data_IF_237282829622
#
_entry.id   IF_237282829622
#
_cell.length_a   1.000
_cell.length_b   1.000
_cell.length_c   1.000
_cell.angle_alpha   90.00
_cell.angle_beta   90.00
_cell.angle_gamma   90.00
#
_symmetry.space_group_name_H-M   'P 1'
#
loop_
_entity.id
_entity.type
_entity.pdbx_description
1 polymer ?
#
# COMPACT_ATOMS: atom_id res chain seq x y z
N UNK A 1 -14.98 -7.65 17.75
CA UNK A 1 -14.07 -7.38 16.77
C UNK A 1 -12.95 -7.09 17.52
N UNK A 2 -12.59 -8.24 18.48
CA UNK A 2 -11.48 -8.06 19.64
C UNK A 2 -9.72 -8.21 19.32
N UNK A 3 -9.38 -8.56 17.95
CA UNK A 3 -8.15 -8.97 17.27
C UNK A 3 -7.51 -7.17 16.92
N UNK A 4 -8.11 -6.16 17.11
CA UNK A 4 -7.82 -4.57 16.14
C UNK A 4 -7.22 -4.12 17.82
N UNK A 5 -7.54 -4.15 18.94
CA UNK A 5 -6.95 -3.74 20.22
C UNK A 5 -5.55 -4.77 20.31
N UNK A 6 -5.41 -5.51 19.72
CA UNK A 6 -4.37 -6.69 20.02
C UNK A 6 -3.37 -5.95 19.68
N UNK A 7 -3.65 -5.74 18.11
CA UNK A 7 -2.55 -5.17 17.36
C UNK A 7 -1.93 -3.61 17.63
N UNK A 8 -3.08 -2.74 17.94
CA UNK A 8 -2.60 -1.80 18.48
C UNK A 8 -1.51 -1.77 19.83
N UNK A 9 -1.75 -2.74 20.37
CA UNK A 9 -0.90 -2.59 21.42
C UNK A 9 0.45 -3.13 21.53
N UNK A 10 0.36 -3.92 20.47
CA UNK A 10 1.67 -4.48 19.22
C UNK A 10 2.37 -3.52 18.51
N UNK A 11 1.92 -2.64 18.13
CA UNK A 11 1.88 -1.17 16.92
C UNK A 11 2.79 -0.36 18.35
N UNK A 12 2.01 0.00 19.41
CA UNK A 12 2.76 0.87 20.65
C UNK A 12 4.11 0.35 21.00
N UNK A 13 4.21 -0.99 21.72
CA UNK A 13 5.23 -1.62 21.63
C UNK A 13 6.27 -1.69 21.22
N UNK A 14 6.10 -2.16 19.52
CA UNK A 14 7.19 -1.92 18.68
C UNK A 14 7.93 -0.09 18.42
N UNK A 15 7.13 0.62 18.73
CA UNK A 15 7.24 1.98 18.59
C UNK A 15 7.93 2.53 19.72
N UNK A 16 7.58 1.74 20.91
CA UNK A 16 7.96 2.07 22.16
C UNK A 16 9.79 1.99 22.11
N UNK A 17 9.82 0.72 21.72
CA UNK A 17 11.18 0.00 21.20
C UNK A 17 12.05 1.03 20.94
N UNK A 18 11.63 0.95 19.46
CA UNK A 18 12.11 1.88 18.44
C UNK A 18 12.44 3.48 19.12
N UNK A 19 11.48 4.32 19.80
CA UNK A 19 11.62 5.80 20.42
C UNK A 19 12.88 5.24 21.48
N UNK A 20 13.07 4.17 22.13
CA UNK A 20 13.66 4.26 23.88
C UNK A 20 15.03 4.09 22.78
N UNK A 21 15.42 3.18 21.93
CA UNK A 21 16.74 3.00 21.06
C UNK A 21 17.47 4.27 20.49
N UNK A 22 16.49 5.02 20.11
CA UNK A 22 16.50 6.27 19.48
C UNK A 22 17.38 7.34 20.84
N UNK A 23 16.69 7.22 22.17
CA UNK A 23 17.10 7.90 23.17
C UNK A 23 18.25 7.62 23.64
N UNK A 24 18.83 6.40 23.09
CA UNK A 24 20.37 5.45 23.65
C UNK A 24 20.82 6.11 22.46
N UNK A 25 20.79 6.64 21.95
CA UNK A 25 21.69 6.87 20.26
C UNK A 25 21.77 5.95 19.29
N UNK A 26 20.97 5.01 19.48
CA UNK A 26 20.94 4.00 18.55
C UNK A 26 19.78 4.88 17.18
N UNK A 27 20.28 5.24 16.06
CA UNK A 27 19.07 5.58 15.27
C UNK A 27 18.17 4.86 14.92
N UNK A 28 18.85 3.19 14.51
CA UNK A 28 18.32 2.41 13.58
C UNK A 28 18.63 0.95 14.59
N UNK A 29 17.33 0.32 14.00
CA UNK A 29 16.90 -1.03 14.78
C UNK A 29 17.27 -2.48 13.82
N UNK A 30 18.17 -3.17 13.77
CA UNK A 30 17.68 -4.16 13.31
C UNK A 30 16.80 -5.29 13.27
N UNK A 31 16.19 -5.84 12.41
CA UNK A 31 14.55 -6.68 12.27
C UNK A 31 15.45 -8.22 13.60
N UNK A 32 16.73 -8.41 13.30
CA UNK A 32 17.17 -9.69 14.02
C UNK A 32 17.25 -9.26 15.72
N UNK A 33 17.13 -8.42 16.19
CA UNK A 33 16.80 -7.85 17.44
C UNK A 33 15.37 -7.50 18.12
N UNK A 34 14.38 -7.41 17.34
CA UNK A 34 12.98 -7.45 16.93
C UNK A 34 12.29 -8.45 17.10
N UNK A 35 12.80 -9.26 15.78
CA UNK A 35 11.76 -10.72 15.58
C UNK A 35 11.38 -11.92 17.17
N UNK A 36 13.11 -11.79 17.38
CA UNK A 36 12.38 -12.76 18.67
C UNK A 36 11.73 -12.93 19.57
N UNK A 37 11.53 -10.78 20.38
CA UNK A 37 10.80 -10.27 21.16
C UNK A 37 9.29 -10.47 20.58
N UNK A 38 8.90 -9.48 19.16
CA UNK A 38 7.78 -10.23 18.51
C UNK A 38 7.37 -11.01 18.18
N UNK A 39 7.95 -12.43 17.88
CA UNK A 39 7.87 -13.73 17.91
C UNK A 39 6.89 -14.08 19.07
N UNK A 40 7.59 -13.95 20.37
CA UNK A 40 7.32 -14.40 21.89
C UNK A 40 6.00 -13.83 21.95
N UNK A 41 5.42 -12.41 21.98
CA UNK A 41 4.65 -11.42 21.84
C UNK A 41 3.37 -12.34 20.95
N UNK A 42 3.64 -12.50 19.58
CA UNK A 42 2.24 -13.11 18.82
C UNK A 42 2.48 -14.79 18.83
N UNK A 43 3.16 -15.29 19.55
CA UNK A 43 2.66 -17.03 19.98
C UNK A 43 1.56 -17.29 20.94
N UNK A 44 1.01 -15.73 21.61
CA UNK A 44 -0.38 -16.39 21.93
C UNK A 44 -1.24 -15.46 21.29
N UNK A 45 -0.98 -15.22 20.04
CA UNK A 45 -1.98 -14.06 19.45
C UNK A 45 -3.30 -14.91 19.13
N UNK A 46 -4.46 -13.85 19.78
CA UNK A 46 -5.96 -14.49 18.67
C UNK A 46 -5.81 -14.76 17.28
N UNK A 47 -6.48 -16.16 17.03
CA UNK A 47 -7.02 -16.63 15.79
C UNK A 47 -6.44 -15.83 14.77
N UNK A 48 -7.49 -14.56 14.88
CA UNK A 48 -7.46 -13.70 13.49
C UNK A 48 -6.46 -12.95 13.64
N UNK A 49 -5.33 -12.72 14.78
CA UNK A 49 -4.30 -11.92 13.95
C UNK A 49 -3.88 -12.63 13.53
N UNK A 50 -3.41 -14.27 14.01
CA UNK A 50 -2.56 -15.21 13.32
C UNK A 50 -2.95 -15.76 11.77
N UNK A 51 -4.25 -14.99 11.66
CA UNK A 51 -4.49 -15.24 9.79
C UNK A 51 -4.63 -13.55 9.38
N UNK A 52 -4.50 -12.97 9.91
CA UNK A 52 -3.99 -11.30 9.28
C UNK A 52 -2.48 -11.52 9.42
N UNK A 53 -1.80 -12.02 10.01
CA UNK A 53 -0.51 -11.91 9.55
C UNK A 53 0.05 -12.98 8.67
N UNK A 54 -0.70 -13.97 8.02
CA UNK A 54 -0.53 -15.53 7.95
C UNK A 54 0.22 -15.05 6.60
N UNK A 55 1.60 -15.45 6.40
CA UNK A 55 1.91 -15.35 5.06
C UNK A 55 3.31 -16.48 4.79
N UNK A 56 3.27 -16.94 3.54
CA UNK A 56 3.66 -18.38 2.91
C UNK A 56 5.57 -18.10 3.21
N UNK A 57 6.31 -16.68 2.98
CA UNK A 57 7.36 -16.72 3.14
C UNK A 57 8.22 -15.57 4.27
N UNK A 58 6.62 -15.03 5.47
CA UNK A 58 7.50 -14.48 5.95
C UNK A 58 6.63 -14.78 7.61
N UNK A 59 7.82 -14.22 8.50
CA UNK A 59 7.16 -14.87 9.92
C UNK A 59 6.34 -13.84 10.32
N UNK A 60 5.18 -13.95 11.02
CA UNK A 60 4.00 -12.31 11.57
C UNK A 60 4.82 -11.89 12.26
N UNK A 61 5.80 -11.33 13.01
CA UNK A 61 7.10 -10.67 13.32
C UNK A 61 6.99 -9.95 11.97
N UNK A 62 7.84 -10.76 10.95
CA UNK A 62 8.14 -9.55 10.07
C UNK A 62 7.17 -9.61 9.44
N UNK A 63 5.69 -10.00 8.91
CA UNK A 63 4.51 -9.60 8.14
C UNK A 63 4.21 -7.98 9.16
N UNK A 64 4.23 -8.25 10.92
CA UNK A 64 3.76 -7.15 11.58
C UNK A 64 4.95 -6.09 11.21
N UNK A 65 6.04 -5.93 11.36
CA UNK A 65 6.77 -4.78 11.10
C UNK A 65 6.55 -4.25 9.79
N UNK A 66 6.59 -5.50 8.49
CA UNK A 66 6.44 -4.26 7.13
C UNK A 66 4.65 -3.86 7.06
N UNK A 67 4.14 -4.10 7.94
CA UNK A 67 2.88 -3.57 7.31
C UNK A 67 2.43 -2.08 8.29
N UNK A 68 3.48 -2.33 9.47
CA UNK A 68 3.72 -1.07 10.14
C UNK A 68 4.38 0.14 9.57
N UNK A 69 5.10 -0.85 8.61
CA UNK A 69 6.37 0.39 7.63
C UNK A 69 5.57 0.55 6.40
N UNK A 70 4.41 -0.45 5.83
CA UNK A 70 3.50 -0.31 4.91
C UNK A 70 2.43 1.37 5.31
N UNK A 71 2.33 1.52 6.39
CA UNK A 71 1.04 2.74 6.72
C UNK A 71 1.92 3.69 7.26
N UNK A 72 3.29 4.02 6.97
CA UNK A 72 4.63 4.97 7.48
C UNK A 72 4.38 5.06 9.14
N UNK A 73 3.93 4.10 9.82
CA UNK A 73 4.09 4.01 11.39
C UNK A 73 5.41 4.05 11.76
N UNK A 74 5.89 3.30 11.53
CA UNK A 74 7.72 3.06 11.15
C UNK A 74 8.44 2.94 10.15
N UNK A 75 9.53 3.26 10.48
CA UNK A 75 10.42 3.13 8.48
C UNK A 75 11.42 2.17 8.58
N UNK A 76 10.75 1.36 7.65
CA UNK A 76 11.84 0.13 7.30
C UNK A 76 12.81 0.92 6.00
N UNK A 77 14.21 1.00 6.36
CA UNK A 77 15.37 1.52 5.68
C UNK A 77 16.05 -0.37 5.46
N UNK A 78 17.08 0.31 4.27
CA UNK A 78 17.90 -0.53 3.99
C UNK A 78 18.52 -1.85 4.74
N UNK A 79 18.99 -2.84 4.07
CA UNK A 79 19.43 -3.81 5.05
C UNK A 79 19.15 -4.48 6.46
N UNK A 80 17.48 -4.14 6.34
CA UNK A 80 16.60 -4.69 7.49
C UNK A 80 16.33 -4.38 8.65
N UNK A 81 16.73 -2.92 8.59
CA UNK A 81 16.67 -1.89 9.65
C UNK A 81 15.60 -0.73 9.84
N UNK A 82 15.11 -0.69 10.82
CA UNK A 82 13.90 -0.25 11.39
C UNK A 82 13.97 1.14 12.10
N UNK A 83 13.36 2.44 11.79
CA UNK A 83 13.10 3.47 13.03
C UNK A 83 11.90 4.08 12.78
N UNK A 84 11.94 5.13 13.63
CA UNK A 84 10.52 5.72 14.14
C UNK A 84 10.59 7.30 13.31
N UNK A 85 10.16 7.83 12.65
CA UNK A 85 9.74 9.75 12.95
C UNK A 85 9.27 10.43 14.19
N UNK A 86 9.36 11.51 14.01
CA UNK A 86 8.80 12.21 14.69
C UNK A 86 7.09 12.14 14.65
N UNK A 87 6.49 12.14 15.59
CA UNK A 87 4.94 12.08 15.69
C UNK A 87 4.64 13.18 15.02
N UNK A 88 3.45 13.54 14.27
CA UNK A 88 2.66 14.24 13.81
C UNK A 88 1.37 13.82 13.55
N UNK A 89 0.62 15.31 13.11
CA UNK A 89 -1.28 15.08 12.87
C UNK A 89 -1.17 14.87 10.92
N UNK A 90 -2.59 14.63 11.09
CA UNK A 90 -2.72 14.28 9.53
C UNK A 90 -4.02 14.85 9.83
N UNK A 91 -4.72 15.69 8.13
CA UNK A 91 -5.80 16.27 8.30
C UNK A 91 -6.32 15.14 7.13
N UNK A 92 -7.32 14.20 7.11
CA UNK A 92 -8.26 14.06 6.26
C UNK A 92 -8.81 14.86 5.31
N UNK A 93 -8.91 14.05 3.84
CA UNK A 93 -9.41 15.06 2.99
C UNK A 93 -10.26 15.78 2.83
N UNK A 94 -11.61 14.87 3.08
CA UNK A 94 -13.13 15.22 3.12
C UNK A 94 -13.62 15.88 4.31
N UNK A 95 -13.72 15.02 5.22
CA UNK A 95 -14.09 15.64 6.50
C UNK A 95 -13.49 16.39 7.57
N UNK A 96 -11.86 16.86 7.15
CA UNK A 96 -10.70 17.27 7.59
C UNK A 96 -10.61 17.41 9.05
N UNK A 97 -10.87 15.86 9.84
CA UNK A 97 -10.53 15.28 10.90
C UNK A 97 -9.20 14.97 10.91
N UNK A 98 -8.86 15.32 12.38
CA UNK A 98 -7.28 15.04 12.64
C UNK A 98 -7.19 13.51 12.92
N UNK A 99 -5.99 13.05 12.54
CA UNK A 99 -5.63 11.69 12.56
C UNK A 99 -4.15 11.84 13.83
N UNK A 100 -3.75 11.24 14.84
CA UNK A 100 -2.27 10.82 14.94
C UNK A 100 -1.84 9.71 14.64
N UNK A 101 -0.36 9.99 13.83
CA UNK A 101 0.50 8.88 13.47
C UNK A 101 1.62 8.67 13.98
N UNK A 102 2.23 7.90 14.60
CA UNK A 102 3.81 7.35 14.94
C UNK A 102 3.93 7.90 16.56
N UNK A 103 3.01 7.85 17.36
CA UNK A 103 2.07 8.11 18.54
C UNK A 103 3.22 6.93 19.18
N UNK A 104 3.82 7.11 20.49
CA UNK A 104 3.94 6.35 21.20
C UNK A 104 3.32 5.75 22.89
N UNK A 105 2.77 6.72 23.00
CA UNK A 105 1.87 7.50 24.82
C UNK A 105 0.42 7.72 25.07
N UNK A 106 0.35 8.78 24.45
CA UNK A 106 -0.91 9.57 24.31
C UNK A 106 -1.94 9.07 23.02
N UNK A 107 -2.22 7.64 23.67
CA UNK A 107 -3.58 7.12 22.44
C UNK A 107 -4.78 7.26 23.23
N UNK A 108 -5.86 7.33 22.97
CA UNK A 108 -6.75 6.93 23.02
C UNK A 108 -7.21 6.06 22.15
N UNK A 109 -7.58 4.59 22.43
CA UNK A 109 -7.45 3.58 21.42
C UNK A 109 -8.59 4.05 20.51
N UNK A 110 -8.60 4.13 18.77
CA UNK A 110 -9.91 3.77 18.09
C UNK A 110 -10.06 2.26 17.56
N UNK A 111 -11.16 2.00 17.57
CA UNK A 111 -11.49 0.71 17.70
C UNK A 111 -11.54 -0.12 16.36
N UNK A 112 -11.30 0.14 15.29
CA UNK A 112 -10.97 -0.13 14.01
C UNK A 112 -9.45 0.57 13.49
N UNK A 113 -9.11 0.90 13.68
CA UNK A 113 -7.68 1.58 13.26
C UNK A 113 -6.64 1.41 14.40
N UNK A 114 -5.48 1.57 13.44
CA UNK A 114 -4.55 2.15 14.29
C UNK A 114 -3.76 3.49 14.91
N UNK A 115 -4.26 3.91 14.34
CA UNK A 115 -4.05 5.55 14.36
C UNK A 115 -4.33 6.37 15.43
N UNK A 116 -3.72 7.18 16.41
CA UNK A 116 -4.16 7.99 17.33
C UNK A 116 -4.80 9.01 16.90
N UNK A 117 -5.38 9.15 18.75
CA UNK A 117 -6.23 11.02 18.42
C UNK A 117 -4.80 11.53 17.96
N UNK A 118 -5.57 13.18 17.33
CA UNK A 118 -4.35 14.19 17.42
C UNK A 118 -3.91 14.54 18.81
N UNK A 119 -2.79 15.41 18.59
CA UNK A 119 -1.73 16.22 19.89
C UNK A 119 -1.50 17.42 19.13
N UNK A 120 -2.59 18.78 19.75
CA UNK A 120 -2.49 19.73 19.17
C UNK A 120 -1.09 20.47 18.95
N UNK A 121 0.18 20.19 19.96
CA UNK A 121 1.01 20.46 19.80
C UNK A 121 2.40 19.83 19.09
N UNK A 122 1.58 18.58 17.80
CA UNK A 122 2.84 18.44 17.09
C UNK A 122 2.20 19.10 16.07
N UNK A 123 3.31 18.86 14.52
CA UNK A 123 2.70 19.91 13.17
C UNK A 123 1.76 18.89 12.87
N UNK A 124 0.79 20.20 11.80
CA UNK A 124 -0.18 19.22 10.89
C UNK A 124 -0.20 19.16 9.41
N UNK A 125 0.39 18.18 9.24
CA UNK A 125 -0.28 17.58 7.39
C UNK A 125 -1.22 17.63 6.93
N UNK A 126 -1.18 18.04 5.45
CA UNK A 126 -2.73 17.23 4.67
C UNK A 126 -2.13 15.91 4.89
N UNK A 127 -2.88 14.91 4.56
CA UNK A 127 -3.02 13.04 4.59
C UNK A 127 -2.41 13.12 2.89
N UNK A 128 -2.78 14.34 2.13
CA UNK A 128 -1.63 13.79 0.61
C UNK A 128 -0.14 14.03 0.31
N UNK A 129 0.17 14.52 1.66
CA UNK A 129 1.88 14.90 1.56
C UNK A 129 2.40 13.98 2.75
N UNK A 130 1.73 13.29 3.16
CA UNK A 130 2.07 11.99 4.03
C UNK A 130 2.71 11.04 3.44
N UNK A 131 2.31 10.64 2.61
CA UNK A 131 2.76 9.79 1.26
C UNK A 131 2.26 10.65 -0.04
N UNK A 132 3.48 10.80 -0.97
CA UNK A 132 3.26 11.30 -1.88
C UNK A 132 2.71 10.30 -2.83
N UNK A 133 1.56 10.65 -3.86
CA UNK A 133 0.92 9.60 -4.63
C UNK A 133 0.76 10.43 -6.17
N UNK A 134 0.88 10.29 -7.24
CA UNK A 134 1.00 11.03 -8.39
C UNK A 134 -0.50 10.45 -8.69
N UNK A 135 -1.16 11.51 -9.57
CA UNK A 135 -2.65 11.24 -9.88
C UNK A 135 -1.84 10.24 -11.20
N UNK A 136 -3.08 9.55 -11.65
CA UNK A 136 -3.30 8.31 -12.39
C UNK A 136 -2.74 8.87 -14.00
N UNK A 137 -2.74 9.88 -14.46
CA UNK A 137 -1.78 11.10 -15.34
C UNK A 137 -0.87 10.74 -15.53
N UNK A 138 -0.04 11.43 -14.36
CA UNK A 138 1.10 11.95 -14.08
C UNK A 138 1.99 10.73 -13.65
N UNK A 139 1.21 9.40 -13.53
CA UNK A 139 2.11 8.33 -13.39
C UNK A 139 2.48 7.71 -14.52
N UNK A 140 1.42 7.72 -15.58
CA UNK A 140 2.34 7.97 -17.40
C UNK A 140 2.98 8.42 -17.66
N UNK A 141 2.80 9.65 -16.90
CA UNK A 141 4.05 11.06 -17.58
C UNK A 141 5.37 11.20 -17.14
N UNK A 142 5.32 10.27 -15.90
CA UNK A 142 7.21 10.11 -15.64
C UNK A 142 7.75 8.80 -16.78
N UNK A 143 7.32 8.22 -17.29
CA UNK A 143 7.55 7.22 -18.51
C UNK A 143 8.31 8.09 -19.56
N UNK A 144 9.37 8.91 -19.72
CA UNK A 144 9.52 9.46 -20.75
C UNK A 144 10.86 9.20 -21.59
N UNK A 145 11.73 8.26 -21.21
CA UNK A 145 12.67 7.50 -21.84
C UNK A 145 12.75 5.70 -21.95
N UNK A 146 11.96 5.93 -23.12
CA UNK A 146 12.46 4.40 -23.64
C UNK A 146 13.59 4.19 -24.33
N UNK A 147 13.87 2.88 -23.89
CA UNK A 147 14.83 2.23 -24.69
C UNK A 147 14.71 1.10 -25.47
N UNK A 148 14.87 1.21 -27.10
CA UNK A 148 14.78 0.07 -27.96
C UNK A 148 15.18 -1.50 -27.48
N UNK A 149 14.24 -2.41 -28.02
CA UNK A 149 14.45 -3.64 -27.26
C UNK A 149 13.80 -4.13 -28.22
N UNK A 150 14.68 -5.41 -28.63
CA UNK A 150 14.03 -6.66 -29.92
C UNK A 150 13.46 -7.72 -28.98
N UNK A 151 13.75 -8.18 -27.77
CA UNK A 151 12.86 -9.17 -27.24
C UNK A 151 11.81 -8.65 -26.11
N UNK A 152 10.30 -9.05 -26.20
CA UNK A 152 9.67 -9.32 -25.19
C UNK A 152 8.92 -10.03 -25.75
N UNK A 153 8.60 -11.05 -24.18
CA UNK A 153 7.77 -11.92 -24.42
C UNK A 153 6.32 -12.14 -24.33
N UNK A 154 5.49 -10.87 -24.14
CA UNK A 154 3.91 -10.57 -23.92
C UNK A 154 3.82 -8.94 -23.87
N UNK A 155 3.09 -8.53 -25.12
CA UNK A 155 2.82 -7.08 -25.18
C UNK A 155 1.27 -7.42 -24.80
N UNK A 156 0.65 -6.50 -24.17
CA UNK A 156 -0.77 -5.87 -23.84
C UNK A 156 -1.30 -4.61 -24.22
N UNK A 157 -2.33 -4.45 -24.93
CA UNK A 157 -2.87 -3.14 -25.13
C UNK A 157 -4.12 -3.39 -23.62
N UNK A 158 -4.20 -2.02 -22.96
CA UNK A 158 -5.64 -2.10 -22.15
C UNK A 158 -7.05 -1.29 -23.21
N UNK A 159 -8.24 -1.67 -22.73
CA UNK A 159 -9.26 -1.33 -23.68
C UNK A 159 -10.00 -0.93 -22.93
N UNK A 160 -11.60 -0.51 -22.88
CA UNK A 160 -13.16 -0.65 -22.56
C UNK A 160 -13.31 -1.77 -21.57
N UNK A 161 -12.79 -3.06 -22.43
CA UNK A 161 -13.15 -4.43 -22.32
C UNK A 161 -12.24 -4.91 -21.47
N UNK A 162 -11.15 -4.63 -21.13
CA UNK A 162 -9.59 -5.14 -20.34
C UNK A 162 -8.53 -5.02 -20.73
N UNK A 163 -7.94 -6.00 -20.50
CA UNK A 163 -6.75 -5.81 -20.64
C UNK A 163 -6.60 -6.97 -21.79
N UNK A 164 -5.93 -6.74 -22.85
CA UNK A 164 -5.83 -7.93 -24.23
C UNK A 164 -4.20 -7.99 -24.37
N UNK A 165 -3.93 -9.65 -24.62
CA UNK A 165 -2.73 -9.77 -25.16
C UNK A 165 -2.34 -8.99 -26.94
N UNK A 166 -1.31 -8.68 -27.57
CA UNK A 166 -1.58 -8.08 -28.96
C UNK A 166 -0.26 -9.13 -29.31
N UNK A 167 -0.43 -9.15 -30.83
CA UNK A 167 0.38 -10.04 -31.34
C UNK A 167 1.01 -9.53 -32.58
N UNK A 168 0.32 -8.38 -32.84
CA UNK A 168 0.42 -8.12 -34.52
C UNK A 168 -0.80 -6.61 -34.07
N UNK A 169 -0.33 -5.81 -35.52
CA UNK A 169 -0.79 -4.75 -35.83
C UNK A 169 -1.26 -3.71 -34.40
N UNK A 170 -0.10 -3.01 -34.34
CA UNK A 170 0.50 -2.55 -33.18
C UNK A 170 0.34 -1.00 -33.74
N UNK A 171 -0.40 0.46 -32.81
CA UNK A 171 -0.68 1.55 -33.20
C UNK A 171 1.12 1.87 -32.64
N UNK A 172 1.30 2.66 -33.40
CA UNK A 172 2.58 3.64 -33.34
C UNK A 172 2.15 4.70 -31.90
N UNK A 173 3.40 4.79 -31.32
CA UNK A 173 3.46 5.84 -30.38
C UNK A 173 2.01 5.42 -28.94
N UNK A 174 1.33 4.66 -29.35
CA UNK A 174 0.45 4.14 -28.05
C UNK A 174 0.97 3.12 -26.85
N UNK A 175 0.82 3.56 -25.92
CA UNK A 175 1.15 3.00 -24.39
C UNK A 175 0.81 1.52 -24.32
N UNK A 176 1.48 0.71 -24.29
CA UNK A 176 1.51 -0.59 -24.32
C UNK A 176 2.36 -1.23 -22.71
N UNK A 177 1.34 -2.30 -22.23
CA UNK A 177 2.07 -3.15 -20.59
C UNK A 177 3.08 -4.05 -22.23
N UNK A 178 4.41 -4.24 -21.26
CA UNK A 178 4.98 -5.42 -21.90
C UNK A 178 5.54 -6.30 -20.27
N UNK A 179 5.67 -7.69 -20.82
CA UNK A 179 6.58 -8.66 -19.84
C UNK A 179 6.93 -8.96 -20.41
N UNK A 180 8.63 -9.57 -19.79
CA UNK A 180 9.79 -9.74 -20.06
C UNK A 180 9.75 -11.32 -18.74
N UNK A 181 10.14 -12.31 -19.15
CA UNK A 181 10.46 -13.65 -18.24
C UNK A 181 12.18 -13.56 -17.99
N UNK A 182 12.72 -13.74 -17.26
CA UNK A 182 13.89 -13.76 -16.73
C UNK A 182 13.87 -15.16 -15.92
N UNK A 183 14.91 -16.43 -16.26
CA UNK A 183 14.69 -17.21 -15.73
C UNK A 183 15.97 -17.18 -14.68
N UNK A 184 15.73 -17.76 -13.54
CA UNK A 184 16.91 -17.92 -12.33
C UNK A 184 17.88 -19.23 -13.06
N UNK A 185 19.09 -19.00 -12.71
CA UNK A 185 20.31 -20.08 -12.84
C UNK A 185 20.04 -21.30 -11.89
N UNK A 186 19.23 -21.21 -10.55
CA UNK A 186 18.21 -22.31 -10.09
C UNK A 186 17.09 -22.81 -10.41
N UNK A 187 16.80 -22.69 -11.44
CA UNK A 187 15.18 -22.57 -11.66
C UNK A 187 14.11 -21.35 -11.28
N UNK A 188 12.68 -21.60 -12.15
CA UNK A 188 11.88 -20.48 -11.76
C UNK A 188 12.07 -19.41 -12.36
N UNK A 189 11.27 -18.52 -12.48
CA UNK A 189 11.48 -17.10 -13.36
C UNK A 189 10.79 -15.73 -13.02
N UNK A 190 11.34 -14.96 -13.11
CA UNK A 190 11.40 -13.07 -13.00
C UNK A 190 10.64 -12.82 -13.83
N UNK A 191 9.14 -11.99 -13.76
CA UNK A 191 8.44 -11.49 -14.89
C UNK A 191 8.63 -9.94 -14.65
N UNK A 192 10.07 -9.53 -15.24
CA UNK A 192 9.84 -7.92 -15.39
C UNK A 192 8.66 -7.07 -16.34
N UNK A 193 8.42 -6.18 -15.63
CA UNK A 193 7.54 -5.45 -16.47
C UNK A 193 7.93 -4.62 -17.18
N UNK A 194 7.35 -3.76 -17.63
CA UNK A 194 7.81 -2.30 -18.88
C UNK A 194 6.64 -1.68 -19.07
N UNK A 195 6.14 -0.27 -19.41
CA UNK A 195 5.85 0.38 -20.24
C UNK A 195 6.50 0.16 -21.60
N UNK A 196 5.91 0.08 -22.63
CA UNK A 196 6.10 -0.14 -23.98
C UNK A 196 5.34 0.69 -24.80
N UNK A 197 6.25 1.51 -26.02
CA UNK A 197 5.86 1.67 -27.61
C UNK A 197 6.21 1.41 -28.65
N UNK A 198 5.53 1.03 -29.53
CA UNK A 198 5.71 0.46 -30.64
C UNK A 198 6.26 2.05 -31.52
N UNK A 199 7.47 2.08 -32.02
CA UNK A 199 8.04 2.59 -33.01
C UNK A 199 8.43 2.47 -34.48
N UNK A 200 9.84 2.51 -34.67
CA UNK A 200 10.29 1.59 -35.23
C UNK A 200 10.92 0.38 -35.06
N UNK A 201 10.17 -0.27 -33.92
CA UNK A 201 10.49 -1.17 -33.37
C UNK A 201 10.04 -0.82 -31.53
N UNK A 202 10.36 -2.03 -30.59
CA UNK A 202 9.94 -1.84 -29.44
C UNK A 202 10.86 -1.14 -28.91
N UNK A 203 10.00 -0.06 -27.77
CA UNK A 203 10.81 0.92 -27.18
C UNK A 203 10.26 0.79 -25.97
N UNK A 204 11.48 0.07 -24.54
CA UNK A 204 10.41 -0.19 -23.53
C UNK A 204 11.01 0.93 -22.38
N UNK A 205 10.70 1.12 -20.98
CA UNK A 205 11.03 1.44 -19.83
C UNK A 205 10.52 0.80 -18.50
N UNK A 206 11.28 0.30 -17.77
CA UNK A 206 11.15 -0.48 -16.66
C UNK A 206 10.15 0.37 -15.85
N UNK A 207 9.06 -0.96 -15.40
CA UNK A 207 8.64 -0.31 -14.44
C UNK A 207 8.89 -0.74 -12.87
N UNK A 208 8.78 0.01 -11.54
CA UNK A 208 9.50 -0.48 -10.95
C UNK A 208 8.62 -1.16 -10.45
N UNK A 209 8.88 -2.05 -9.16
CA UNK A 209 7.88 -3.21 -8.26
C UNK A 209 6.36 -2.57 -7.77
N UNK A 210 7.10 -1.69 -7.54
CA UNK A 210 6.32 -1.13 -6.20
C UNK A 210 5.10 -0.36 -7.36
N UNK A 211 5.03 0.18 -8.26
CA UNK A 211 4.58 1.24 -8.66
C UNK A 211 3.64 0.74 -10.28
N UNK A 212 4.59 -1.35 -10.35
CA UNK A 212 2.95 -1.99 -11.05
C UNK A 212 1.62 -1.79 -10.79
N UNK A 213 1.10 -1.76 -9.65
CA UNK A 213 -0.41 -1.84 -9.43
C UNK A 213 -0.88 -0.64 -9.85
N UNK A 214 -0.31 1.07 -9.58
CA UNK A 214 -0.15 2.63 -9.96
C UNK A 214 -0.62 2.26 -12.12
N UNK A 215 0.61 1.97 -12.21
CA UNK A 215 0.46 2.21 -14.27
C UNK A 215 -0.63 0.84 -14.44
N UNK A 216 -1.09 -0.54 -13.84
CA UNK A 216 -2.34 -0.71 -14.41
C UNK A 216 -3.83 -0.07 -14.25
N UNK A 217 -3.65 0.92 -12.78
CA UNK A 217 -4.77 1.56 -12.75
C UNK A 217 -4.60 2.48 -14.00
N UNK A 218 -3.65 3.51 -13.92
CA UNK A 218 -3.44 4.67 -14.96
C UNK A 218 -3.80 4.09 -16.65
N UNK A 219 -3.50 2.88 -16.96
CA UNK A 219 -3.61 2.39 -18.40
C UNK A 219 -4.99 1.79 -18.06
N UNK A 220 -5.85 1.61 -17.60
CA UNK A 220 -7.07 1.06 -17.35
C UNK A 220 -8.00 2.35 -17.56
N UNK A 221 -7.69 3.57 -16.77
CA UNK A 221 -8.56 4.92 -16.29
C UNK A 221 -8.19 5.10 -18.13
N UNK A 222 -6.76 5.65 -18.82
CA UNK A 222 -6.85 5.96 -20.24
C UNK A 222 -7.47 5.12 -21.22
N UNK A 223 -7.62 3.92 -21.01
CA UNK A 223 -8.70 3.68 -21.65
C UNK A 223 -9.96 3.20 -21.75
N UNK A 224 -10.73 3.91 -20.65
CA UNK A 224 -12.00 4.07 -20.53
C UNK A 224 -12.66 3.14 -19.10
N UNK A 225 -12.07 2.55 -18.58
CA UNK A 225 -12.06 1.44 -17.66
C UNK A 225 -11.63 1.54 -16.43
N UNK A 226 -12.52 1.06 -15.59
CA UNK A 226 -12.53 1.82 -13.73
C UNK A 226 -12.25 0.53 -13.34
N UNK A 227 -12.00 0.56 -12.23
CA UNK A 227 -12.09 -0.66 -11.57
C UNK A 227 -13.06 -0.07 -10.31
N UNK A 228 -13.71 -0.95 -9.54
CA UNK A 228 -15.04 -0.61 -8.96
C UNK A 228 -14.58 -1.24 -7.33
N UNK A 229 -15.71 -0.56 -6.51
CA UNK A 229 -15.79 -1.01 -5.16
C UNK A 229 -17.49 -1.46 -4.14
N UNK A 230 -17.21 -1.94 -3.31
CA UNK A 230 -19.05 -2.18 -3.08
C UNK A 230 -18.67 -1.92 -1.48
N UNK A 231 -20.04 -1.17 -1.04
CA UNK A 231 -20.09 -0.75 0.32
C UNK A 231 -20.73 -1.25 0.87
N UNK A 232 -20.55 -2.04 2.54
CA UNK A 232 -21.61 -2.40 3.45
C UNK A 232 -21.86 -1.79 4.34
N UNK A 233 -22.54 -1.37 4.93
CA UNK A 233 -22.47 -0.57 5.42
C UNK A 233 -23.46 -1.58 6.67
N UNK A 234 -22.67 -1.09 8.27
CA UNK A 234 -22.92 -2.12 9.24
C UNK A 234 -22.65 -0.80 10.30
N UNK A 235 -23.12 -1.35 11.67
CA UNK A 235 -23.62 -0.24 12.80
C UNK A 235 -22.53 0.83 12.98
N UNK A 236 -21.50 -0.12 13.54
CA UNK A 236 -19.93 1.11 13.68
C UNK A 236 -19.07 1.64 12.36
N UNK A 237 -19.64 0.82 11.44
CA UNK A 237 -18.49 0.64 10.34
C UNK A 237 -19.24 0.20 8.87
N UNK A 238 -18.79 0.47 7.84
CA UNK A 238 -18.80 0.13 6.53
C UNK A 238 -17.78 -0.68 5.99
N UNK A 239 -17.82 -2.26 5.57
CA UNK A 239 -17.26 -2.71 4.79
C UNK A 239 -17.02 -2.29 3.46
N UNK A 240 -15.51 -2.08 3.23
CA UNK A 240 -15.24 -2.03 1.53
C UNK A 240 -15.11 -3.03 1.21
N UNK A 241 -15.09 -3.36 -0.44
CA UNK A 241 -14.67 -4.40 -0.59
C UNK A 241 -14.35 -4.12 -2.57
N UNK A 242 -12.96 -4.42 -2.56
CA UNK A 242 -12.41 -3.51 -4.11
C UNK A 242 -11.98 -4.91 -5.09
N UNK A 243 -12.69 -4.70 -6.31
CA UNK A 243 -12.39 -5.72 -7.48
C UNK A 243 -11.14 -6.00 -7.50
N UNK A 244 -9.83 -4.77 -7.51
CA UNK A 244 -8.71 -5.08 -7.27
C UNK A 244 -8.35 -4.89 -6.15
N UNK A 245 -6.75 -5.13 -5.69
CA UNK A 245 -6.28 -4.34 -4.68
C UNK A 245 -5.72 -2.67 -5.25
N UNK A 246 -5.22 -2.06 -4.18
CA UNK A 246 -4.72 -0.76 -4.07
C UNK A 246 -3.40 -0.58 -4.63
N UNK A 247 -2.88 0.53 -5.48
CA UNK A 247 -1.61 0.64 -5.19
C UNK A 247 -0.95 0.74 -3.65
N UNK A 248 0.54 1.22 -3.24
CA UNK A 248 0.80 0.95 -2.06
C UNK A 248 0.37 2.07 -1.08
N UNK A 249 0.74 3.44 -2.07
CA UNK A 249 -0.05 4.45 -1.22
C UNK A 249 -1.16 4.74 -0.98
N UNK A 250 -2.28 4.58 -1.54
CA UNK A 250 -3.73 4.51 -1.14
C UNK A 250 -3.91 3.26 -0.54
N UNK A 251 -3.21 2.18 -0.54
CA UNK A 251 -3.32 1.03 0.56
C UNK A 251 -2.66 1.45 1.74
N UNK A 252 -1.87 1.95 1.93
CA UNK A 252 -1.34 2.90 2.91
C UNK A 252 -2.13 4.26 3.67
N UNK A 253 -2.72 5.03 2.61
CA UNK A 253 -3.53 5.77 3.02
C UNK A 253 -4.70 5.39 3.64
N UNK A 254 -5.53 4.75 3.11
CA UNK A 254 -6.91 3.44 3.32
C UNK A 254 -6.45 3.32 5.01
N UNK A 255 -5.19 2.24 5.06
CA UNK A 255 -5.12 1.10 6.34
C UNK A 255 -4.71 2.62 7.47
N UNK A 256 -4.55 4.07 7.28
CA UNK A 256 -4.55 5.09 8.17
C UNK A 256 -5.96 5.10 8.94
N UNK A 257 -7.00 4.98 8.33
CA UNK A 257 -7.86 5.10 8.43
C UNK A 257 -9.24 4.50 8.65
N UNK A 258 -8.87 2.99 8.67
CA UNK A 258 -9.58 1.54 8.51
C UNK A 258 -8.59 0.22 8.79
N UNK A 259 -9.24 -0.63 8.48
CA UNK A 259 -8.49 -1.78 9.08
C UNK A 259 -8.08 -2.68 8.14
N UNK A 260 -7.58 -3.54 7.20
CA UNK A 260 -7.40 -4.79 6.32
C UNK A 260 -7.69 -5.45 6.85
N UNK A 261 -8.98 -6.47 5.96
CA UNK A 261 -9.23 -7.81 6.56
C UNK A 261 -8.15 -8.75 6.46
N UNK A 262 -7.18 -8.52 5.69
CA UNK A 262 -5.96 -9.02 5.57
C UNK A 262 -4.83 -8.12 5.02
N UNK A 263 -3.00 -8.38 5.40
CA UNK A 263 -2.77 -7.08 5.18
C UNK A 263 -1.57 -7.12 3.87
N UNK A 264 -1.92 -8.66 3.31
CA UNK A 264 -1.13 -8.96 2.12
C UNK A 264 -2.03 -8.87 0.74
N UNK A 265 -2.06 -7.80 -0.13
CA UNK A 265 -3.19 -8.12 -1.35
C UNK A 265 -4.57 -7.93 -0.84
N UNK A 266 -4.62 -7.48 0.17
CA UNK A 266 -5.76 -6.49 0.79
C UNK A 266 -7.22 -6.09 -0.32
N UNK A 267 -7.90 -6.89 -0.44
CA UNK A 267 -9.34 -6.18 -1.07
C UNK A 267 -11.06 -5.91 -0.53
N UNK A 268 -10.60 -5.96 0.72
CA UNK A 268 -11.40 -5.95 2.02
C UNK A 268 -10.76 -4.68 3.27
N UNK A 269 -11.98 -4.01 3.76
CA UNK A 269 -11.28 -2.89 4.80
C UNK A 269 -12.68 -2.83 5.68
N UNK A 270 -12.70 -2.46 6.93
CA UNK A 270 -13.43 -2.18 7.99
C UNK A 270 -13.10 -1.05 7.86
N UNK A 271 -13.74 0.05 7.33
CA UNK A 271 -14.02 1.77 7.65
C UNK A 271 -14.57 2.06 8.62
N UNK A 272 -14.22 2.83 9.87
CA UNK A 272 -15.37 3.51 10.55
C UNK A 272 -16.55 4.39 9.48
N UNK A 273 -17.62 4.37 10.70
CA UNK A 273 -18.51 4.70 9.25
C UNK A 273 -18.43 6.38 9.41
N UNK A 274 -17.49 7.17 9.93
CA UNK A 274 -17.31 8.61 10.32
C UNK A 274 -16.41 8.89 9.65
N UNK A 275 -15.21 7.72 8.85
CA UNK A 275 -14.39 8.20 7.90
C UNK A 275 -14.64 7.72 6.54
N UNK A 276 -16.21 7.07 6.47
CA UNK A 276 -16.78 6.85 4.70
C UNK A 276 -15.88 7.50 3.97
N UNK A 277 -16.33 8.83 3.89
CA UNK A 277 -16.25 9.92 2.78
C UNK A 277 -14.84 10.14 2.67
N UNK A 278 -14.08 10.02 3.71
CA UNK A 278 -12.47 10.41 3.35
C UNK A 278 -11.71 8.93 2.80
N UNK A 279 -12.45 7.55 3.27
CA UNK A 279 -12.01 6.74 2.40
C UNK A 279 -12.46 6.44 1.04
N UNK A 280 -13.71 7.00 0.48
CA UNK A 280 -14.45 7.02 -0.86
C UNK A 280 -12.85 8.55 -1.69
N UNK A 281 -12.58 9.48 -0.79
CA UNK A 281 -12.00 10.52 -1.55
C UNK A 281 -10.84 9.66 -1.88
N UNK A 282 -9.77 9.15 -1.04
CA UNK A 282 -8.67 8.04 -1.37
C UNK A 282 -9.26 7.32 -2.46
N UNK A 283 -10.47 6.58 -2.90
CA UNK A 283 -10.72 5.37 -3.41
C UNK A 283 -10.49 6.39 -5.25
N UNK A 284 -11.10 7.75 -4.82
CA UNK A 284 -11.01 8.62 -6.19
C UNK A 284 -9.88 9.08 -6.70
N UNK A 285 -8.49 9.40 -6.14
CA UNK A 285 -7.23 9.54 -6.67
C UNK A 285 -7.41 8.15 -7.84
N UNK A 286 -7.90 7.14 -7.45
CA UNK A 286 -7.63 5.96 -8.67
C UNK A 286 -8.92 6.07 -9.54
N UNK A 287 -9.74 7.01 -9.57
CA UNK A 287 -11.22 7.19 -10.50
C UNK A 287 -11.51 6.23 -10.36
N UNK A 288 -11.74 5.50 -9.44
CA UNK A 288 -12.14 4.28 -8.61
C UNK A 288 -14.16 4.28 -8.65
N UNK A 289 -14.98 3.34 -9.01
CA UNK A 289 -16.48 3.62 -9.03
C UNK A 289 -17.04 2.74 -8.17
N UNK A 290 -18.21 3.21 -6.89
CA UNK A 290 -19.01 1.71 -6.40
C UNK A 290 -19.97 1.59 -7.26
N UNK A 291 -19.66 -0.12 -7.08
CA UNK A 291 -20.81 -1.09 -7.80
C UNK A 291 -21.88 -0.80 -7.30
N UNK A 292 -23.17 -0.08 -8.35
CA UNK A 292 -23.96 -0.23 -8.29
C UNK A 292 -25.30 -1.39 -7.97
#
# INVERSE_FOLDING_TARGET
MNWIPYLIEKSLYIKSVLASQKQNGIEKVHFRQLTPVLSRLLANAPQEVQEFLQHKKDTPAQCLLNWLSSIGEIIKLDDGYYTIWAPCNLELPSTKQKVGVRYVLEHESQFITITSKPDESKSLLPITDYLYAPTLEETLNQYQSFTEIDDLDTIYRFTKYGRQQVTKNFTTDKLYLAEKKQAFAHGGYKTHRFLAKFQKGWHIQQIADKDIWRVYYALNARAGRYFTYKLEKQLFFTELELQMKLPHEEFALLSLIGMPKTFKDAKSFYIPNENLDDAIEILQRLEMKERS
#
